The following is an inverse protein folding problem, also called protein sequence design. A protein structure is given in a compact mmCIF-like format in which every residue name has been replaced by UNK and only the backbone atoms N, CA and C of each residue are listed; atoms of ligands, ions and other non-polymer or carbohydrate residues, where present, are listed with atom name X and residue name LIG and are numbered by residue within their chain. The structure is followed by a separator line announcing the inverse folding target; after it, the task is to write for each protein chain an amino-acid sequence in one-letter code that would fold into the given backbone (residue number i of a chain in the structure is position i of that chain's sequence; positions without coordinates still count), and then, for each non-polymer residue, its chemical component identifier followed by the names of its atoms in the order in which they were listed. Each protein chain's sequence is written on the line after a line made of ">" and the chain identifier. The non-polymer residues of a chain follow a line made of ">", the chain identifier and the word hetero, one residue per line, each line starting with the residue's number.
data_IF_310585380952
#
_entry.id   IF_310585380952
#
_cell.length_a   1.000
_cell.length_b   1.000
_cell.length_c   1.000
_cell.angle_alpha   90.00
_cell.angle_beta   90.00
_cell.angle_gamma   90.00
#
_symmetry.space_group_name_H-M   'P 1'
#
loop_
_entity.id
_entity.type
_entity.pdbx_description
1 polymer ?
#
# COMPACT_ATOMS: atom_id res chain seq x y z
N UNK A 1 22.32 11.58 -26.29
CA UNK A 1 20.63 11.07 -25.65
C UNK A 1 21.45 9.84 -24.72
N UNK A 2 21.15 10.20 -23.30
CA UNK A 2 21.41 9.34 -22.08
C UNK A 2 19.48 9.07 -21.98
N UNK A 3 19.45 7.81 -22.51
CA UNK A 3 20.17 6.30 -22.21
C UNK A 3 19.13 6.07 -20.60
N UNK A 4 18.09 5.49 -20.58
CA UNK A 4 17.17 4.80 -19.65
C UNK A 4 17.99 4.29 -18.48
N UNK A 5 18.04 4.84 -17.23
CA UNK A 5 18.54 3.93 -16.37
C UNK A 5 17.57 4.36 -15.03
N UNK A 6 16.71 4.24 -15.24
CA UNK A 6 15.49 4.19 -14.22
C UNK A 6 14.14 3.49 -13.65
N UNK A 7 14.78 1.64 -14.06
CA UNK A 7 13.78 0.92 -13.77
C UNK A 7 14.36 -0.50 -12.81
N UNK A 8 15.24 -0.24 -12.69
CA UNK A 8 16.57 -1.49 -11.85
C UNK A 8 16.41 -1.38 -10.24
N UNK A 9 16.41 -0.11 -9.59
CA UNK A 9 16.57 0.70 -8.77
C UNK A 9 15.36 0.71 -7.61
N UNK A 10 14.60 1.03 -8.23
CA UNK A 10 12.71 1.59 -7.66
C UNK A 10 12.25 0.38 -6.49
N UNK A 11 12.47 -0.90 -7.19
CA UNK A 11 11.97 -1.74 -6.44
C UNK A 11 12.15 -1.68 -4.94
N UNK A 12 13.45 -1.61 -4.57
CA UNK A 12 14.32 -2.34 -2.69
C UNK A 12 14.26 -1.02 -2.35
N UNK A 13 14.36 0.11 -2.16
CA UNK A 13 13.83 1.60 -1.71
C UNK A 13 12.28 1.63 -2.10
N UNK A 14 11.29 0.99 -2.69
CA UNK A 14 10.43 1.27 -2.50
C UNK A 14 9.15 0.23 -1.42
N UNK A 15 9.84 -0.70 -0.49
CA UNK A 15 8.53 -1.29 0.56
C UNK A 15 9.63 -1.25 2.14
N UNK A 16 10.53 0.02 2.03
CA UNK A 16 11.01 0.20 3.54
C UNK A 16 9.87 0.24 4.76
N UNK A 17 9.11 1.07 4.31
CA UNK A 17 7.73 1.04 5.00
C UNK A 17 7.02 0.00 5.65
N UNK A 18 7.47 -1.55 4.88
CA UNK A 18 6.96 -2.64 5.48
C UNK A 18 7.70 -3.16 6.46
N UNK A 19 8.70 -2.13 7.45
CA UNK A 19 9.35 -2.83 8.59
C UNK A 19 9.00 -1.27 9.44
N UNK A 20 8.35 -0.55 9.19
CA UNK A 20 7.93 0.85 10.36
C UNK A 20 7.06 0.08 11.44
N UNK A 21 7.79 0.23 12.66
CA UNK A 21 6.25 -0.27 13.42
C UNK A 21 5.43 1.16 13.55
N UNK A 22 4.63 0.86 14.46
CA UNK A 22 3.54 2.13 14.86
C UNK A 22 4.36 3.64 15.13
N UNK A 23 5.17 3.45 15.46
CA UNK A 23 6.11 4.92 15.91
C UNK A 23 5.82 5.53 14.50
N UNK A 24 7.18 4.66 13.68
CA UNK A 24 7.18 5.23 12.63
C UNK A 24 5.84 5.44 11.68
N UNK A 25 5.71 4.97 11.60
CA UNK A 25 4.07 5.32 10.57
C UNK A 25 3.73 6.63 11.14
N UNK A 26 3.18 6.79 12.69
CA UNK A 26 2.52 8.22 13.52
C UNK A 26 3.94 9.21 12.97
N UNK A 27 4.96 8.99 13.15
CA UNK A 27 6.19 10.31 12.81
C UNK A 27 5.69 10.91 11.37
N UNK A 28 5.58 9.75 10.57
CA UNK A 28 5.38 10.37 9.02
C UNK A 28 4.21 10.83 8.81
N UNK A 29 3.39 10.11 9.59
CA UNK A 29 2.14 10.76 9.51
C UNK A 29 2.12 12.81 10.03
N UNK A 30 2.88 13.08 10.88
CA UNK A 30 3.09 14.06 11.37
C UNK A 30 3.66 15.02 10.90
N UNK A 31 5.08 14.31 9.95
CA UNK A 31 5.77 14.76 8.97
C UNK A 31 5.02 15.24 7.37
N UNK A 32 3.38 15.29 7.46
CA UNK A 32 2.70 15.26 6.47
C UNK A 32 1.70 16.66 6.97
N UNK A 33 2.00 17.08 8.77
CA UNK A 33 1.48 17.99 8.76
C UNK A 33 0.25 17.56 9.65
N UNK A 34 -0.16 16.25 9.93
CA UNK A 34 -1.28 16.23 10.56
C UNK A 34 -0.45 15.30 12.13
N UNK A 35 0.04 15.84 13.25
CA UNK A 35 0.30 15.82 14.24
C UNK A 35 -0.86 15.31 15.16
N UNK A 36 -1.90 16.14 15.27
CA UNK A 36 -3.30 15.56 16.07
C UNK A 36 -3.68 14.13 15.60
N UNK A 37 -3.09 13.70 14.69
CA UNK A 37 -3.43 11.74 14.19
C UNK A 37 -2.83 10.96 14.79
N UNK A 38 -1.77 11.27 15.08
CA UNK A 38 -0.62 10.70 15.53
C UNK A 38 -1.14 9.41 16.80
N UNK A 39 -1.49 9.91 17.62
CA UNK A 39 -2.64 9.06 18.64
C UNK A 39 -3.51 7.69 17.66
N UNK A 40 -4.32 8.04 16.85
CA UNK A 40 -5.14 7.83 15.73
C UNK A 40 -4.24 6.35 15.43
N UNK A 41 -2.65 6.55 15.20
CA UNK A 41 -2.53 5.64 14.45
C UNK A 41 -1.52 4.74 15.62
N UNK A 42 -1.12 5.42 16.25
CA UNK A 42 -0.48 4.52 17.86
C UNK A 42 -1.04 3.60 18.03
N UNK A 43 -2.30 4.29 18.68
CA UNK A 43 -3.62 3.49 19.31
C UNK A 43 -4.20 2.07 18.76
N UNK A 44 -3.96 2.17 17.48
CA UNK A 44 -4.71 1.81 16.62
C UNK A 44 -3.88 0.27 15.70
N UNK A 45 -2.67 0.70 16.47
CA UNK A 45 -1.19 -0.43 16.25
C UNK A 45 -1.28 -0.26 14.47
N UNK A 46 -1.30 0.81 13.95
CA UNK A 46 -1.31 0.86 12.24
C UNK A 46 -0.14 0.74 12.03
N UNK A 47 0.86 -0.86 11.78
CA UNK A 47 2.35 -0.70 11.22
C UNK A 47 2.47 -0.47 9.88
N UNK A 48 3.68 -0.25 9.12
CA UNK A 48 3.64 0.17 7.85
C UNK A 48 3.22 -1.18 6.92
N UNK A 49 2.90 -2.30 7.61
CA UNK A 49 2.44 -3.51 6.84
C UNK A 49 0.67 -3.10 6.92
N UNK A 50 -0.14 -2.45 7.00
CA UNK A 50 -1.40 -2.41 7.65
C UNK A 50 -1.95 -1.12 6.79
N UNK A 51 -0.65 -0.02 6.60
CA UNK A 51 -0.84 1.13 5.43
C UNK A 51 -1.94 0.52 4.20
N UNK A 52 -1.88 -0.26 4.19
CA UNK A 52 -2.76 -0.46 2.69
C UNK A 52 -4.26 -0.68 3.38
N UNK A 53 -4.84 -0.77 4.49
CA UNK A 53 -5.80 -0.47 4.79
C UNK A 53 -6.44 0.78 5.14
N UNK A 54 -5.51 1.79 4.92
CA UNK A 54 -5.45 2.99 5.07
C UNK A 54 -6.45 3.89 3.85
N UNK A 55 -7.51 4.19 4.35
CA UNK A 55 -8.00 4.73 2.72
C UNK A 55 -9.48 5.47 3.34
N UNK A 56 -10.09 6.13 2.53
CA UNK A 56 -11.08 7.04 3.25
C UNK A 56 -12.68 5.78 3.71
N UNK A 57 -12.60 4.90 3.49
CA UNK A 57 -13.72 3.79 4.24
C UNK A 57 -13.15 3.85 5.66
N UNK A 58 -11.95 3.59 6.00
CA UNK A 58 -11.17 2.91 7.25
C UNK A 58 -11.24 4.09 7.99
N UNK A 59 -10.68 5.36 7.55
CA UNK A 59 -9.92 6.29 8.27
C UNK A 59 -11.20 6.88 9.29
N UNK A 60 -12.35 6.68 9.35
CA UNK A 60 -13.31 7.23 10.07
C UNK A 60 -12.80 6.23 11.63
N UNK A 61 -13.23 5.17 11.04
CA UNK A 61 -12.68 3.98 12.21
C UNK A 61 -11.52 3.76 13.17
N UNK A 62 -10.24 4.56 12.53
CA UNK A 62 -9.58 4.75 13.11
C UNK A 62 -9.44 5.92 14.22
N UNK A 63 -10.54 7.22 14.39
CA UNK A 63 -10.82 8.29 14.26
C UNK A 63 -10.53 9.43 13.54
N UNK A 64 -10.22 9.17 12.33
CA UNK A 64 -9.95 10.90 11.50
C UNK A 64 -11.56 10.89 10.64
N UNK A 65 -12.39 11.84 11.02
CA UNK A 65 -13.29 11.79 10.14
C UNK A 65 -13.42 13.68 9.53
N UNK A 66 -12.90 14.14 9.43
CA UNK A 66 -12.45 15.31 8.51
C UNK A 66 -12.13 14.99 7.13
N UNK A 67 -13.44 15.21 6.52
CA UNK A 67 -13.08 14.60 4.59
C UNK A 67 -11.92 15.41 4.03
N UNK A 68 -11.47 16.59 4.25
CA UNK A 68 -10.42 17.47 3.54
C UNK A 68 -9.05 16.11 3.63
N UNK A 69 -9.08 16.07 5.38
CA UNK A 69 -7.72 15.05 5.51
C UNK A 69 -8.00 13.36 5.53
N UNK A 70 -8.99 13.05 5.19
CA UNK A 70 -9.39 11.94 5.22
C UNK A 70 -8.62 11.63 2.95
N UNK A 71 -9.20 12.49 2.48
CA UNK A 71 -9.00 12.61 0.79
C UNK A 71 -6.80 13.06 0.70
N UNK A 72 -6.36 13.48 1.54
CA UNK A 72 -4.97 14.07 1.47
C UNK A 72 -4.21 13.05 1.96
N UNK A 73 -4.31 12.27 3.54
CA UNK A 73 -3.87 10.54 4.01
C UNK A 73 -3.88 9.61 2.84
N UNK A 74 -4.84 9.72 2.75
CA UNK A 74 -4.99 8.55 1.60
C UNK A 74 -4.80 8.91 0.69
N UNK A 75 -4.30 9.80 -0.02
CA UNK A 75 -3.59 10.39 -1.51
C UNK A 75 -2.39 9.79 -1.45
N UNK A 76 -1.84 10.21 -0.06
CA UNK A 76 -0.06 10.42 0.04
C UNK A 76 0.07 8.64 0.89
N UNK A 77 -1.02 8.17 1.47
CA UNK A 77 -0.59 6.58 1.83
C UNK A 77 -0.77 5.85 0.33
N UNK A 78 -1.49 6.11 -0.46
CA UNK A 78 -1.23 5.60 -2.02
C UNK A 78 -0.44 6.01 -2.52
N UNK A 79 0.61 7.01 -2.60
CA UNK A 79 2.06 7.45 -3.08
C UNK A 79 2.58 6.77 -2.38
N UNK A 80 2.66 6.79 -0.98
CA UNK A 80 3.82 5.46 -0.56
C UNK A 80 3.94 3.93 -1.12
N UNK A 81 2.92 3.21 -1.15
CA UNK A 81 2.96 2.50 -1.40
C UNK A 81 2.77 1.66 -2.99
N UNK A 82 3.04 3.08 -3.68
CA UNK A 82 3.50 3.29 -5.28
C UNK A 82 1.44 1.73 -5.90
N UNK A 83 0.25 2.47 -5.26
CA UNK A 83 -0.52 2.14 -5.55
C UNK A 83 -2.04 3.12 -6.30
N UNK A 84 -2.27 2.67 -7.42
CA UNK A 84 -3.18 3.00 -8.20
C UNK A 84 -4.74 3.46 -7.38
N UNK A 85 -5.37 4.49 -7.50
CA UNK A 85 -6.58 4.68 -7.11
C UNK A 85 -7.49 3.84 -8.44
N UNK A 86 -7.84 3.37 -7.76
CA UNK A 86 -9.02 2.17 -8.28
C UNK A 86 -9.84 3.31 -9.09
N UNK A 87 -10.26 3.97 -10.77
CA UNK A 87 -10.99 4.78 -11.61
C UNK A 87 -12.61 4.17 -11.23
N UNK A 88 -13.64 5.10 -11.49
CA UNK A 88 -14.74 5.03 -11.33
C UNK A 88 -15.40 4.18 -12.62
N UNK A 89 -14.47 3.90 -13.69
CA UNK A 89 -14.51 3.42 -15.07
C UNK A 89 -13.82 2.18 -14.73
N UNK A 90 -13.52 1.28 -13.48
CA UNK A 90 -13.39 0.17 -13.73
C UNK A 90 -14.60 -0.85 -13.49
N UNK A 91 -14.21 -1.70 -14.62
CA UNK A 91 -15.45 -2.99 -14.61
C UNK A 91 -15.59 -3.34 -13.28
N UNK A 92 -16.51 -4.06 -12.59
CA UNK A 92 -16.41 -5.31 -12.04
C UNK A 92 -16.16 -6.32 -12.60
N UNK A 93 -15.68 -6.67 -13.32
CA UNK A 93 -15.18 -7.49 -13.92
C UNK A 93 -13.64 -7.82 -13.78
N UNK A 94 -13.09 -6.67 -13.63
CA UNK A 94 -11.57 -7.00 -13.69
C UNK A 94 -11.56 -6.77 -12.11
N UNK A 95 -10.02 -7.08 -11.79
CA UNK A 95 -9.72 -7.05 -10.29
C UNK A 95 -9.83 -5.64 -9.52
N UNK A 96 -10.16 -5.35 -8.40
CA UNK A 96 -10.46 -4.13 -8.00
C UNK A 96 -9.14 -3.56 -7.81
N UNK A 97 -8.12 -4.45 -7.38
CA UNK A 97 -6.96 -3.63 -7.07
C UNK A 97 -5.65 -3.92 -7.92
N UNK A 98 -4.72 -3.33 -8.42
CA UNK A 98 -3.14 -3.46 -8.87
C UNK A 98 -3.02 -4.34 -8.51
N UNK A 99 -2.16 -4.82 -9.19
CA UNK A 99 -0.98 -6.04 -8.69
C UNK A 99 0.24 -5.10 -7.40
N UNK A 100 0.08 -4.53 -7.38
CA UNK A 100 0.90 -3.91 -5.97
C UNK A 100 0.16 -4.36 -5.00
N UNK A 101 -1.10 -3.27 -4.45
CA UNK A 101 -1.90 -3.22 -4.05
C UNK A 101 -2.28 -5.30 -3.35
N UNK A 102 -2.45 -5.85 -4.56
CA UNK A 102 -2.76 -7.36 -4.26
C UNK A 102 -1.54 -8.04 -3.43
N UNK A 103 -0.28 -7.63 -3.46
CA UNK A 103 0.84 -7.98 -3.25
C UNK A 103 0.90 -7.88 -1.41
N UNK A 104 0.37 -6.25 -1.40
CA UNK A 104 0.99 -5.74 -0.22
C UNK A 104 -0.19 -6.22 0.84
N UNK A 105 -1.70 -6.16 0.04
CA UNK A 105 -3.01 -7.27 0.98
C UNK A 105 -2.15 -8.55 1.43
N UNK A 106 -1.07 -9.33 0.80
CA UNK A 106 -0.78 -10.68 0.97
C UNK A 106 0.73 -10.63 2.12
N UNK A 107 1.44 -9.29 1.95
CA UNK A 107 2.33 -9.22 2.80
C UNK A 107 1.64 -8.17 4.41
N UNK A 108 0.39 -7.54 4.34
CA UNK A 108 -0.28 -7.43 5.76
C UNK A 108 -0.38 -8.12 6.48
N UNK A 109 -0.24 -9.60 6.53
CA UNK A 109 -0.32 -10.38 7.35
C UNK A 109 1.09 -11.00 7.64
N UNK A 110 0.48 -11.63 9.12
CA UNK A 110 2.49 -12.11 9.55
C UNK A 110 2.03 -13.32 9.68
N UNK A 111 3.49 -14.07 9.65
CA UNK A 111 3.71 -15.48 9.25
C UNK A 111 4.51 -15.50 8.25
N UNK A 112 5.77 -16.78 8.03
CA UNK A 112 6.40 -17.14 7.40
C UNK A 112 6.51 -17.12 6.19
N UNK A 113 5.05 -17.12 5.35
CA UNK A 113 4.25 -17.06 4.24
C UNK A 113 4.44 -16.03 3.60
N UNK A 114 3.97 -15.04 4.46
CA UNK A 114 3.78 -13.62 4.16
C UNK A 114 4.98 -12.93 4.49
N UNK A 115 6.17 -12.91 5.17
CA UNK A 115 7.38 -12.91 5.00
C UNK A 115 8.36 -12.93 4.09
N UNK A 116 8.31 -13.94 3.14
CA UNK A 116 9.18 -14.86 2.62
C UNK A 116 8.44 -14.62 1.34
N UNK A 117 7.47 -13.95 1.07
CA UNK A 117 6.89 -13.15 -0.51
C UNK A 117 7.46 -11.99 -0.81
N UNK A 118 8.04 -12.92 -2.33
CA UNK A 118 8.67 -11.30 -3.01
C UNK A 118 8.03 -11.22 -3.82
N UNK A 119 8.17 -9.78 -4.47
CA UNK A 119 6.65 -9.42 -5.88
C UNK A 119 7.15 -10.17 -6.84
N UNK A 120 8.50 -10.69 -7.24
CA UNK A 120 8.84 -11.34 -8.40
C UNK A 120 7.83 -12.50 -8.38
N UNK A 121 8.03 -13.34 -6.68
CA UNK A 121 6.97 -14.61 -6.78
C UNK A 121 5.60 -14.63 -6.77
N UNK A 122 5.20 -12.86 -6.31
CA UNK A 122 3.79 -12.83 -6.73
C UNK A 122 3.50 -12.60 -7.67
N UNK A 123 4.24 -11.93 -8.71
CA UNK A 123 3.76 -11.93 -10.37
C UNK A 123 3.69 -13.50 -10.88
N UNK A 124 4.63 -13.94 -10.47
CA UNK A 124 5.10 -15.47 -11.17
C UNK A 124 3.87 -16.44 -11.14
N UNK A 125 3.06 -16.53 -9.46
CA UNK A 125 2.71 -16.94 -9.09
C UNK A 125 0.74 -16.95 -9.61
N UNK A 126 0.56 -15.41 -10.33
CA UNK A 126 -0.15 -15.07 -10.21
C UNK A 126 -0.95 -15.08 -12.12
N UNK A 127 0.27 -15.96 -13.01
CA UNK A 127 -0.13 -16.00 -14.75
C UNK A 127 -0.97 -17.15 -14.76
N UNK A 128 -1.90 -15.75 -15.35
CA UNK A 128 -3.35 -16.41 -15.69
C UNK A 128 -2.64 -17.57 -17.11
N UNK A 129 -3.69 -18.55 -16.84
CA UNK A 129 -3.12 -19.67 -18.11
C UNK A 129 -3.35 -19.11 -19.33
N UNK A 130 -1.66 -19.88 -19.82
CA UNK A 130 -1.37 -19.63 -21.03
C UNK A 130 -2.03 -20.34 -22.19
N UNK A 131 -3.27 -19.76 -22.65
CA UNK A 131 -4.07 -20.68 -24.08
C UNK A 131 -3.11 -20.72 -25.21
N UNK A 132 -2.17 -21.82 -25.32
CA UNK A 132 -1.68 -22.03 -26.47
C UNK A 132 -1.28 -23.64 -26.48
N UNK A 133 -2.20 -24.16 -26.08
CA UNK A 133 -1.84 -25.75 -26.97
C UNK A 133 -2.97 -25.89 -27.52
N UNK A 134 -3.52 -25.53 -29.33
CA UNK A 134 -4.12 -26.26 -30.07
C UNK A 134 -3.43 -25.99 -31.30
#
# INVERSE_FOLDING_TARGET
>A
MPGDRFHGDLLSDNMEFLQWDCVSVANWIESLGYPQYKACFTVNQINGRKLIFVNCSNLPKLGIVDFKDMQVISARVRELLGITETPWSHSIADPPRDAMALFLERKSRTGERADSLTYQQFLAGNHPCNPSTT
#
